data_IF_101875498058
#
_entry.id   IF_101875498058
#
_cell.length_a   1.000
_cell.length_b   1.000
_cell.length_c   1.000
_cell.angle_alpha   90.00
_cell.angle_beta   90.00
_cell.angle_gamma   90.00
#
_symmetry.space_group_name_H-M   'P 1'
#
loop_
_entity.id
_entity.type
_entity.pdbx_description
1 polymer ?
#
# COMPACT_ATOMS: atom_id res chain seq x y z
N UNK A 1 45.22 -11.07 -14.41
CA UNK A 1 44.69 -11.26 -15.63
C UNK A 1 44.22 -12.19 -15.64
N UNK A 2 43.14 -12.80 -15.99
CA UNK A 2 41.47 -11.93 -16.17
C UNK A 2 40.20 -12.58 -16.30
N UNK A 3 39.24 -11.64 -15.93
CA UNK A 3 37.53 -12.22 -15.54
C UNK A 3 37.24 -13.08 -16.98
N UNK A 4 36.22 -13.64 -16.41
CA UNK A 4 35.05 -13.67 -17.17
C UNK A 4 34.03 -14.45 -16.19
N UNK A 5 32.49 -14.23 -15.62
CA UNK A 5 31.45 -13.42 -16.45
C UNK A 5 30.00 -14.13 -17.00
N UNK A 6 29.35 -13.89 -15.78
CA UNK A 6 28.28 -15.34 -16.34
C UNK A 6 26.88 -14.60 -16.62
N UNK A 7 26.54 -14.23 -17.31
CA UNK A 7 25.14 -13.67 -17.70
C UNK A 7 23.62 -14.10 -17.14
N UNK A 8 23.36 -12.20 -17.02
CA UNK A 8 21.63 -12.49 -15.28
C UNK A 8 20.69 -13.34 -15.84
N UNK A 9 20.21 -13.85 -15.09
CA UNK A 9 18.46 -14.63 -15.05
C UNK A 9 17.80 -13.57 -14.81
N UNK A 10 17.89 -12.58 -15.55
CA UNK A 10 16.77 -11.11 -15.36
C UNK A 10 15.19 -11.28 -16.56
N UNK A 11 15.70 -12.22 -17.48
CA UNK A 11 15.26 -12.52 -18.84
C UNK A 11 13.76 -12.42 -19.17
N UNK A 12 13.21 -14.11 -18.09
CA UNK A 12 11.97 -14.94 -18.42
C UNK A 12 10.99 -14.63 -17.76
N UNK A 13 10.70 -13.57 -16.60
CA UNK A 13 9.57 -13.04 -16.29
C UNK A 13 8.54 -12.11 -16.85
N UNK A 14 9.67 -11.67 -17.81
CA UNK A 14 9.37 -10.62 -18.88
C UNK A 14 8.00 -11.13 -19.85
N UNK A 15 8.11 -12.39 -20.23
CA UNK A 15 7.85 -12.82 -21.66
C UNK A 15 6.34 -12.97 -21.21
N UNK A 16 5.98 -14.04 -20.00
CA UNK A 16 4.67 -14.34 -19.81
C UNK A 16 3.48 -13.11 -20.00
N UNK A 17 4.01 -11.90 -19.03
CA UNK A 17 3.16 -10.71 -19.18
C UNK A 17 2.76 -9.91 -20.33
N UNK A 18 3.62 -10.53 -21.43
CA UNK A 18 4.22 -10.00 -22.90
C UNK A 18 2.30 -9.99 -23.70
N UNK A 19 2.14 -11.79 -23.14
CA UNK A 19 1.18 -12.35 -23.69
C UNK A 19 -0.49 -12.19 -23.36
N UNK A 20 -0.15 -11.60 -22.46
CA UNK A 20 -1.96 -11.31 -21.93
C UNK A 20 -2.17 -9.89 -22.13
N UNK A 21 -1.58 -9.21 -22.29
CA UNK A 21 -1.82 -7.75 -22.91
C UNK A 21 -0.59 -7.34 -24.22
N UNK A 22 -1.36 -7.02 -25.21
CA UNK A 22 -0.83 -6.38 -26.57
C UNK A 22 0.01 -5.87 -26.60
N UNK A 23 1.08 -6.43 -27.42
CA UNK A 23 2.64 -5.83 -27.11
C UNK A 23 3.01 -4.18 -28.40
N UNK A 24 2.00 -3.42 -28.21
CA UNK A 24 2.10 -2.13 -28.62
C UNK A 24 1.20 -1.45 -27.50
N UNK A 25 0.71 -1.42 -26.30
CA UNK A 25 0.06 -0.47 -25.52
C UNK A 25 0.53 0.36 -24.95
N UNK A 26 2.47 1.15 -25.13
CA UNK A 26 3.01 2.17 -24.69
C UNK A 26 4.07 2.86 -25.90
N UNK A 27 3.44 2.59 -27.68
CA UNK A 27 3.64 3.98 -28.54
C UNK A 27 3.00 4.76 -28.04
N UNK A 28 3.48 6.12 -27.82
CA UNK A 28 3.24 7.19 -27.31
C UNK A 28 2.43 7.99 -28.33
N UNK A 29 1.31 8.85 -28.18
CA UNK A 29 0.93 9.63 -28.67
C UNK A 29 1.63 10.93 -28.48
N UNK A 30 1.98 11.51 -29.32
CA UNK A 30 2.88 12.99 -29.30
C UNK A 30 1.62 14.35 -28.44
N UNK A 31 1.66 15.06 -27.75
CA UNK A 31 1.15 16.04 -27.09
C UNK A 31 0.49 15.77 -26.22
N UNK A 32 0.86 15.98 -24.73
CA UNK A 32 -0.28 16.31 -23.80
C UNK A 32 0.89 16.93 -22.68
N UNK A 33 0.75 18.16 -22.23
CA UNK A 33 1.38 18.66 -21.15
C UNK A 33 2.36 17.84 -20.01
N UNK A 34 3.64 18.30 -19.97
CA UNK A 34 4.70 18.43 -18.80
C UNK A 34 3.71 17.92 -17.45
N UNK A 35 2.89 16.44 -17.13
CA UNK A 35 2.01 16.63 -16.12
C UNK A 35 3.00 14.71 -15.73
N UNK A 36 2.96 14.85 -14.21
CA UNK A 36 3.54 13.27 -13.46
C UNK A 36 2.14 12.26 -14.28
N UNK A 37 3.22 11.04 -14.51
CA UNK A 37 2.73 10.63 -15.55
C UNK A 37 1.61 9.27 -14.63
N UNK A 38 0.54 9.75 -14.44
CA UNK A 38 -0.30 9.26 -13.77
C UNK A 38 -0.58 7.69 -13.81
N UNK A 39 -0.17 7.13 -13.83
CA UNK A 39 -0.42 5.58 -14.88
C UNK A 39 -1.65 5.00 -14.92
N UNK A 40 -2.07 4.94 -13.15
CA UNK A 40 -3.02 4.63 -13.00
C UNK A 40 -4.30 5.02 -13.30
N UNK A 41 -4.28 6.25 -13.55
CA UNK A 41 -5.36 6.90 -14.22
C UNK A 41 -6.18 6.49 -15.86
N UNK A 42 -5.16 5.74 -16.41
CA UNK A 42 -5.31 5.47 -17.64
C UNK A 42 -5.89 4.25 -18.04
N UNK A 43 -6.36 3.31 -17.15
CA UNK A 43 -7.01 2.37 -17.38
C UNK A 43 -8.20 2.45 -17.99
N UNK A 44 -8.95 2.21 -19.06
CA UNK A 44 -9.73 2.13 -19.86
C UNK A 44 -11.45 1.59 -19.04
N UNK A 45 -10.57 -0.24 -18.24
CA UNK A 45 -11.47 -0.62 -17.19
C UNK A 45 -11.70 0.02 -15.95
N UNK A 46 -13.05 0.09 -15.23
CA UNK A 46 -13.23 0.55 -14.11
C UNK A 46 -12.57 -0.35 -13.28
N UNK A 47 -11.46 -0.31 -12.70
CA UNK A 47 -10.40 -1.12 -11.57
C UNK A 47 -11.25 -0.38 -10.21
N UNK A 48 -12.14 -1.07 -9.06
CA UNK A 48 -12.25 -0.99 -8.33
C UNK A 48 -11.26 -1.26 -6.99
N UNK A 49 -11.17 -0.30 -5.93
CA UNK A 49 -10.22 -0.75 -4.93
C UNK A 49 -11.09 -1.74 -4.24
N UNK A 50 -10.71 -2.98 -3.90
CA UNK A 50 -11.53 -4.19 -3.17
C UNK A 50 -11.85 -3.87 -1.65
N UNK A 51 -11.41 -2.50 -1.48
CA UNK A 51 -11.44 -2.47 0.30
C UNK A 51 -12.75 -0.48 0.24
N UNK A 52 -12.72 -0.65 -0.78
CA UNK A 52 -13.74 0.55 -0.45
C UNK A 52 -14.79 0.66 -1.76
N UNK A 53 -14.59 0.05 -2.71
CA UNK A 53 -15.15 -0.21 -3.92
C UNK A 53 -14.51 1.15 -5.04
N UNK A 54 -14.11 1.68 -4.35
CA UNK A 54 -13.82 3.25 -5.19
C UNK A 54 -13.26 3.32 -6.38
N UNK A 55 -13.02 3.89 -7.40
CA UNK A 55 -12.59 3.64 -8.86
C UNK A 55 -10.81 4.52 -8.70
N UNK A 56 -9.76 2.95 -8.53
CA UNK A 56 -8.55 3.51 -8.68
C UNK A 56 -7.92 4.23 -9.59
N UNK A 57 -8.69 4.88 -10.28
CA UNK A 57 -8.51 6.06 -11.68
C UNK A 57 -8.77 7.32 -10.56
N UNK A 58 -9.34 7.33 -9.59
CA UNK A 58 -9.48 8.73 -9.02
C UNK A 58 -8.87 9.32 -7.85
N UNK A 59 -7.90 8.04 -7.51
CA UNK A 59 -7.07 8.02 -6.67
C UNK A 59 -6.39 9.57 -6.63
N UNK A 60 -5.51 10.54 -5.74
CA UNK A 60 -4.61 11.31 -5.94
C UNK A 60 -3.77 11.27 -5.80
N UNK A 61 -3.52 9.63 -5.48
CA UNK A 61 -1.57 8.90 -5.30
C UNK A 61 -1.71 7.66 -5.78
N UNK A 62 -0.75 7.61 -6.03
CA UNK A 62 -0.84 5.98 -6.95
C UNK A 62 -1.11 4.87 -5.99
N UNK A 63 -2.01 3.59 -6.45
CA UNK A 63 -2.19 2.66 -5.62
C UNK A 63 -1.91 1.82 -5.56
N UNK A 64 -1.85 1.15 -4.09
CA UNK A 64 -0.49 -0.02 -3.28
C UNK A 64 -0.85 -1.02 -4.39
N UNK A 65 0.17 -2.10 -4.32
CA UNK A 65 0.04 -2.69 -4.86
C UNK A 65 0.54 -4.58 -3.93
N UNK A 66 -0.89 -4.71 -3.12
CA UNK A 66 -0.62 -5.61 -2.66
C UNK A 66 -0.91 -7.07 -3.01
N UNK A 67 0.17 -8.17 -3.00
CA UNK A 67 0.19 -9.20 -2.81
C UNK A 67 -1.39 -10.33 -2.31
N UNK A 68 -1.70 -11.42 -3.13
CA UNK A 68 -2.80 -11.94 -3.12
C UNK A 68 -2.26 -12.84 -1.79
N UNK A 69 -1.29 -13.24 -2.62
CA UNK A 69 -0.18 -14.58 -2.03
C UNK A 69 1.01 -14.09 -1.39
N UNK A 70 0.93 -14.25 -0.21
CA UNK A 70 2.10 -13.34 0.22
C UNK A 70 3.70 -14.49 0.19
N UNK A 71 3.43 -15.52 -0.26
CA UNK A 71 4.15 -16.35 -0.49
C UNK A 71 4.94 -16.35 -2.62
N UNK A 72 4.40 -15.69 -2.71
CA UNK A 72 4.49 -15.93 -4.47
C UNK A 72 4.49 -13.97 -4.80
N UNK A 73 5.51 -12.97 -5.26
CA UNK A 73 5.42 -12.12 -6.44
C UNK A 73 4.18 -11.77 -6.99
N UNK A 74 3.90 -12.46 -7.24
CA UNK A 74 2.50 -12.20 -7.91
C UNK A 74 1.41 -12.86 -8.22
N UNK A 75 0.27 -12.90 -8.39
CA UNK A 75 -1.09 -11.82 -8.57
C UNK A 75 -0.72 -10.55 -7.17
N UNK A 76 -0.76 -9.61 -7.69
CA UNK A 76 -1.17 -8.43 -6.52
C UNK A 76 -2.75 -7.93 -7.87
N UNK A 77 -3.29 -7.24 -5.99
CA UNK A 77 -4.12 -5.99 -6.26
C UNK A 77 -3.81 -5.28 -5.84
N UNK A 78 -4.42 -3.89 -6.29
CA UNK A 78 -4.11 -2.77 -6.37
C UNK A 78 -5.45 -2.17 -5.82
N UNK A 79 -4.97 -1.39 -4.40
CA UNK A 79 -5.89 -0.94 -3.02
C UNK A 79 -5.39 0.42 -3.01
N UNK A 80 -6.77 1.48 -2.32
CA UNK A 80 -6.24 1.87 -1.76
C UNK A 80 -5.23 2.23 -0.31
N UNK A 81 -3.99 2.19 -0.35
CA UNK A 81 -2.70 2.28 0.46
C UNK A 81 -2.95 3.30 1.94
N UNK A 82 -3.81 4.06 1.43
CA UNK A 82 -3.81 5.54 2.67
C UNK A 82 -5.13 4.85 3.87
N UNK A 83 -6.10 4.61 2.90
CA UNK A 83 -7.44 3.63 3.79
C UNK A 83 -6.78 2.61 4.45
N UNK A 84 -5.92 1.54 3.38
CA UNK A 84 -5.38 0.14 4.10
C UNK A 84 -4.16 0.65 5.32
N UNK A 85 -3.48 1.64 5.43
CA UNK A 85 -3.54 2.05 6.39
C UNK A 85 -4.04 2.17 7.30
N UNK A 86 -5.23 3.28 7.06
CA UNK A 86 -5.74 3.78 8.47
C UNK A 86 -6.28 2.78 9.40
N UNK A 87 -6.94 1.79 8.01
CA UNK A 87 -7.67 0.28 8.51
C UNK A 87 -7.09 -0.83 9.93
N UNK A 88 -6.00 -0.21 9.37
CA UNK A 88 -4.77 -1.39 10.18
C UNK A 88 -4.68 -0.81 11.56
N UNK A 89 -4.23 0.70 11.40
CA UNK A 89 -3.76 1.64 12.63
C UNK A 89 -5.26 1.52 13.69
N UNK A 90 -6.35 1.67 13.16
CA UNK A 90 -7.26 1.71 13.74
C UNK A 90 -7.87 0.37 14.63
N UNK A 91 -7.64 -0.53 14.07
CA UNK A 91 -8.17 -1.92 14.26
C UNK A 91 -6.88 -2.87 15.08
N UNK A 92 -5.95 -2.15 14.99
CA UNK A 92 -4.73 -3.13 15.26
C UNK A 92 -4.35 -4.04 14.44
N UNK A 93 -4.79 -4.32 13.34
CA UNK A 93 -4.71 -5.35 12.01
C UNK A 93 -5.58 -4.57 11.34
N UNK A 94 -5.58 -5.51 9.70
CA UNK A 94 -6.35 -5.39 8.69
C UNK A 94 -6.32 -6.88 8.09
N UNK A 95 -7.63 -6.53 7.61
CA UNK A 95 -8.03 -8.16 6.47
C UNK A 95 -7.87 -7.50 5.41
N UNK A 96 -7.44 -7.81 3.64
CA UNK A 96 -7.24 -7.38 2.70
C UNK A 96 -6.84 -8.14 1.50
N UNK A 97 -7.72 -8.44 0.74
CA UNK A 97 -7.76 -9.47 -0.20
C UNK A 97 -8.38 -11.23 0.69
N UNK A 98 -8.92 -10.91 1.45
CA UNK A 98 -9.38 -12.57 2.20
C UNK A 98 -8.13 -12.96 3.35
N UNK A 99 -7.16 -11.63 3.57
CA UNK A 99 -6.31 -12.55 4.34
C UNK A 99 -5.70 -11.57 5.51
N UNK A 100 -5.12 -11.76 6.27
CA UNK A 100 -4.85 -10.72 7.39
C UNK A 100 -3.30 -10.17 6.70
N UNK A 101 -2.84 -8.78 7.21
CA UNK A 101 -1.40 -8.44 6.29
C UNK A 101 -0.33 -9.21 7.49
N UNK A 102 0.62 -9.80 6.90
CA UNK A 102 1.68 -9.98 7.08
C UNK A 102 2.72 -8.77 7.46
N UNK A 103 3.49 -9.11 8.55
CA UNK A 103 4.91 -8.24 9.14
C UNK A 103 5.60 -7.14 8.08
N UNK A 104 5.76 -8.58 7.02
CA UNK A 104 6.70 -8.14 5.88
C UNK A 104 5.86 -6.87 5.02
N UNK A 105 4.76 -6.99 4.63
CA UNK A 105 3.56 -5.91 4.14
C UNK A 105 3.33 -4.96 4.76
N UNK A 106 3.18 -4.81 5.95
CA UNK A 106 3.50 -3.81 6.97
C UNK A 106 4.67 -3.15 6.55
N UNK A 107 5.66 -3.21 6.72
CA UNK A 107 7.18 -2.27 6.47
C UNK A 107 6.73 -1.94 4.65
N UNK A 108 6.32 -2.63 3.69
CA UNK A 108 6.28 -2.27 2.73
C UNK A 108 5.34 -1.27 2.34
N UNK A 109 3.95 -1.15 3.63
CA UNK A 109 2.96 -0.07 3.49
C UNK A 109 3.46 1.14 3.85
N UNK A 110 4.24 1.19 5.33
CA UNK A 110 4.63 2.11 5.51
C UNK A 110 5.65 2.95 4.78
N UNK A 111 6.57 1.91 4.06
CA UNK A 111 7.71 2.76 2.97
C UNK A 111 6.48 3.84 2.09
N UNK A 112 5.40 2.52 1.61
CA UNK A 112 4.51 3.37 0.50
C UNK A 112 4.11 4.75 0.98
N UNK A 113 3.45 4.42 2.34
CA UNK A 113 2.80 5.64 3.55
C UNK A 113 3.90 6.89 3.13
N UNK A 114 5.39 6.45 2.86
CA UNK A 114 6.27 7.78 3.58
C UNK A 114 6.34 8.02 1.71
N UNK A 115 6.97 7.74 1.10
CA UNK A 115 7.25 7.70 -0.28
C UNK A 115 6.09 8.36 -1.20
N UNK A 116 4.72 7.85 -1.17
CA UNK A 116 3.59 9.03 -1.22
C UNK A 116 3.26 9.91 -0.97
N UNK A 117 3.59 10.50 0.28
CA UNK A 117 4.08 11.78 1.08
C UNK A 117 2.29 11.98 1.90
N UNK A 118 1.55 10.67 2.18
CA UNK A 118 0.60 10.30 2.80
C UNK A 118 0.54 10.74 3.96
N UNK A 119 0.90 11.68 5.03
CA UNK A 119 1.20 11.70 6.01
C UNK A 119 2.10 10.91 7.26
N UNK A 120 1.65 10.92 8.89
CA UNK A 120 2.90 10.37 9.59
C UNK A 120 1.95 8.85 10.01
N UNK A 121 1.16 8.33 9.26
CA UNK A 121 0.34 7.30 9.83
C UNK A 121 0.57 5.97 9.02
N UNK A 122 1.36 5.23 9.41
CA UNK A 122 2.33 4.44 8.88
C UNK A 122 2.21 3.32 10.29
N UNK A 123 1.35 2.06 9.97
CA UNK A 123 1.39 0.86 10.21
C UNK A 123 2.12 0.35 11.43
N UNK A 124 3.59 0.57 11.03
CA UNK A 124 4.17 -0.36 11.83
C UNK A 124 4.60 0.48 12.94
N UNK A 125 4.33 1.61 13.28
CA UNK A 125 4.16 2.89 14.77
C UNK A 125 3.17 1.77 15.59
N UNK A 126 2.16 1.27 14.76
CA UNK A 126 0.53 1.03 15.86
C UNK A 126 1.62 -0.42 16.27
N UNK A 127 2.28 -1.36 15.62
CA UNK A 127 2.43 -3.00 15.70
C UNK A 127 3.65 -2.38 17.23
N UNK A 128 4.63 -1.61 17.04
CA UNK A 128 5.69 -0.90 18.10
C UNK A 128 5.20 -0.49 19.49
N UNK A 129 3.95 0.57 19.40
CA UNK A 129 3.28 0.93 20.26
C UNK A 129 2.00 -0.13 21.01
N UNK A 130 1.81 -1.61 20.30
CA UNK A 130 1.11 -2.76 20.81
C UNK A 130 2.50 -3.55 21.57
N UNK A 131 3.48 -3.56 20.83
CA UNK A 131 4.60 -4.21 21.31
C UNK A 131 5.35 -3.72 22.93
N UNK A 132 5.15 -2.47 23.03
CA UNK A 132 5.26 -1.24 23.93
C UNK A 132 4.55 -1.82 25.10
N UNK A 133 3.50 -1.55 24.67
CA UNK A 133 2.31 -1.75 25.71
C UNK A 133 2.65 -3.31 26.51
N UNK A 134 2.55 -4.70 25.37
CA UNK A 134 2.59 -5.79 26.04
C UNK A 134 4.13 -6.20 26.64
N UNK A 135 5.05 -5.59 26.70
CA UNK A 135 6.76 -5.56 26.91
C UNK A 135 7.17 -4.28 28.25
N UNK A 136 5.87 -3.70 28.67
CA UNK A 136 6.06 -2.74 29.06
C UNK A 136 6.98 -3.63 30.74
N UNK A 137 7.97 -2.71 31.68
CA UNK A 137 8.62 -3.44 32.74
C UNK A 137 7.55 -2.97 33.99
N UNK A 138 6.65 -1.59 33.79
CA UNK A 138 5.77 -0.92 34.44
C UNK A 138 4.21 -0.96 34.23
N UNK A 139 3.52 -0.86 35.13
CA UNK A 139 2.34 -0.35 34.80
C UNK A 139 1.99 0.97 34.37
N UNK A 140 3.32 2.19 35.11
CA UNK A 140 3.07 3.38 34.43
C UNK A 140 3.49 3.19 33.03
N UNK A 141 4.69 2.56 32.54
CA UNK A 141 4.97 2.45 31.24
C UNK A 141 3.87 1.65 29.86
N UNK A 142 2.99 0.82 30.77
CA UNK A 142 2.30 0.15 29.57
C UNK A 142 0.98 1.31 29.27
N UNK A 143 0.55 1.98 30.78
CA UNK A 143 -0.32 2.98 30.72
C UNK A 143 0.38 3.87 29.62
N UNK A 144 1.30 4.72 29.56
CA UNK A 144 1.60 5.63 28.59
C UNK A 144 1.53 5.18 27.32
N UNK A 145 1.81 3.53 26.70
CA UNK A 145 2.57 3.10 25.41
C UNK A 145 0.68 3.03 24.96
N UNK A 146 -0.09 2.44 25.94
CA UNK A 146 -1.96 2.07 25.86
C UNK A 146 -2.01 3.99 25.23
N UNK A 147 -2.08 5.02 26.10
CA UNK A 147 -2.41 5.99 25.59
C UNK A 147 -1.87 7.01 24.10
N UNK A 148 -0.70 6.59 24.15
CA UNK A 148 0.12 7.00 23.03
C UNK A 148 -0.92 6.04 22.04
N UNK A 149 -1.27 4.99 21.81
CA UNK A 149 -1.55 4.40 20.36
C UNK A 149 -3.05 4.26 20.47
N UNK A 150 -4.21 4.84 21.65
CA UNK A 150 -5.42 5.76 21.57
C UNK A 150 -5.51 6.72 20.92
N UNK A 151 -4.87 7.37 21.37
CA UNK A 151 -4.40 9.23 20.73
C UNK A 151 -3.82 8.96 18.85
N UNK A 152 -3.35 7.30 18.77
CA UNK A 152 -2.46 7.75 17.38
C UNK A 152 -4.04 6.72 16.81
N UNK A 153 -4.77 6.20 17.02
CA UNK A 153 -5.75 5.17 16.87
C UNK A 153 -6.97 6.48 16.53
N UNK A 154 -7.09 7.35 17.33
CA UNK A 154 -8.18 8.42 17.27
C UNK A 154 -8.01 9.57 15.94
N UNK A 155 -6.49 9.41 16.00
CA UNK A 155 -6.45 10.68 14.85
C UNK A 155 -6.84 9.60 13.08
N UNK A 156 -5.98 8.69 13.64
CA UNK A 156 -6.19 7.94 12.26
C UNK A 156 -7.60 7.87 11.97
N UNK A 157 -8.56 7.90 13.17
CA UNK A 157 -10.80 7.53 12.64
C UNK A 157 -10.59 9.06 11.92
N UNK A 158 -10.46 10.03 12.30
CA UNK A 158 -10.61 11.59 11.73
C UNK A 158 -10.19 11.30 10.31
N UNK A 159 -9.04 10.92 10.08
CA UNK A 159 -8.64 10.82 9.35
C UNK A 159 -8.95 10.12 7.81
N UNK A 160 -9.49 8.76 8.26
CA UNK A 160 -10.16 7.57 7.79
C UNK A 160 -11.68 8.37 6.76
N UNK A 161 -12.64 8.80 8.27
CA UNK A 161 -13.85 10.09 8.09
C UNK A 161 -13.78 10.89 6.87
N UNK A 162 -12.57 11.52 6.95
CA UNK A 162 -11.99 12.61 5.77
C UNK A 162 -12.19 11.82 4.54
N UNK A 163 -11.33 10.39 4.05
CA UNK A 163 -11.05 9.78 2.98
C UNK A 163 -12.53 9.06 2.48
N UNK A 164 -13.37 8.53 3.74
CA UNK A 164 -14.50 8.39 3.24
C UNK A 164 -15.64 9.24 2.69
N UNK A 165 -15.91 10.99 3.08
CA UNK A 165 -16.31 11.90 2.91
C UNK A 165 -16.07 11.50 1.20
N UNK A 166 -14.95 11.90 1.17
CA UNK A 166 -14.31 11.77 -0.83
C UNK A 166 -14.55 10.97 -1.70
N UNK A 167 -14.63 9.29 -1.14
CA UNK A 167 -15.42 8.40 -1.90
C UNK A 167 -17.00 8.04 -2.03
N UNK A 168 -17.78 8.75 -1.48
CA UNK A 168 -18.97 8.86 -0.83
C UNK A 168 -19.25 9.82 -1.72
N UNK A 169 -18.81 11.31 -1.97
CA UNK A 169 -19.57 12.52 -2.49
C UNK A 169 -19.45 12.11 -4.04
#
# INVERSE_FOLDING_TARGET
QESAGLPGEGSLICSVLQEVMGKDYWKSSPGAAAGVNRWWTRSRLPLLCPLTNFPISLLPYPPFKLRVDPARPSPRKLVDGKYLAMLFIVNGGAVACGRELQEAEIGVLDEYIHRCKLGAFRPGRVVALQKKASEAASPAEQRRAVQELERFRSAARVEMGKLRRIQES
#
